data_IF_751565309478
#
_entry.id   IF_751565309478
#
_cell.length_a   1.000
_cell.length_b   1.000
_cell.length_c   1.000
_cell.angle_alpha   90.00
_cell.angle_beta   90.00
_cell.angle_gamma   90.00
#
_symmetry.space_group_name_H-M   'P 1'
#
loop_
_entity.id
_entity.type
_entity.pdbx_description
1 polymer ?
#
# COMPACT_ATOMS: atom_id res chain seq x y z
N UNK A 1 -16.96 13.83 -3.28
CA UNK A 1 -15.61 14.00 -2.63
C UNK A 1 -14.75 13.10 -3.25
N UNK A 2 -13.59 13.94 -3.18
CA UNK A 2 -12.70 13.08 -4.26
C UNK A 2 -11.59 13.33 -3.19
N UNK A 3 -10.52 12.60 -2.56
CA UNK A 3 -9.14 12.23 -2.23
C UNK A 3 -8.47 11.73 -3.42
N UNK A 4 -7.31 12.75 -3.25
CA UNK A 4 -6.32 12.78 -4.37
C UNK A 4 -4.95 12.31 -3.60
N UNK A 5 -4.40 11.57 -4.38
CA UNK A 5 -2.97 11.31 -4.15
C UNK A 5 -1.70 11.44 -5.01
N UNK A 6 -1.25 12.50 -4.83
CA UNK A 6 -0.16 12.81 -5.86
C UNK A 6 1.25 11.83 -5.55
N UNK A 7 1.50 11.15 -6.46
CA UNK A 7 2.87 10.50 -6.46
C UNK A 7 3.43 10.89 -7.86
N UNK A 8 4.58 10.82 -7.59
CA UNK A 8 5.97 11.06 -8.67
C UNK A 8 6.16 9.66 -9.60
N UNK A 9 6.58 9.51 -10.77
CA UNK A 9 7.06 8.31 -11.00
C UNK A 9 8.12 8.58 -12.38
N UNK A 10 9.31 7.93 -12.80
CA UNK A 10 9.87 8.17 -13.92
C UNK A 10 9.01 8.27 -15.29
N UNK A 11 8.68 7.48 -15.63
CA UNK A 11 7.86 6.99 -16.48
C UNK A 11 5.98 6.27 -16.63
N UNK A 12 5.90 6.72 -15.19
CA UNK A 12 4.41 6.23 -14.70
C UNK A 12 4.46 4.84 -14.46
N UNK A 13 3.09 4.52 -13.51
CA UNK A 13 3.30 3.20 -13.16
C UNK A 13 2.51 2.42 -14.15
N UNK A 14 3.45 0.80 -14.17
CA UNK A 14 2.78 -0.23 -15.02
C UNK A 14 1.84 -1.10 -14.46
N UNK A 15 1.46 -1.98 -14.50
CA UNK A 15 0.25 -2.79 -14.07
C UNK A 15 0.61 -3.32 -12.70
N UNK A 16 1.94 -4.05 -12.79
CA UNK A 16 2.54 -4.51 -11.08
C UNK A 16 1.99 -3.16 -10.17
N UNK A 17 2.60 -2.00 -10.72
CA UNK A 17 2.82 -0.75 -9.47
C UNK A 17 1.59 -0.47 -9.31
N UNK A 18 0.08 -0.64 -10.04
CA UNK A 18 -1.25 -0.18 -9.88
C UNK A 18 -1.85 -1.57 -9.32
N UNK A 19 -1.13 -2.90 -9.38
CA UNK A 19 -1.76 -4.07 -8.51
C UNK A 19 -1.62 -3.67 -6.95
N UNK A 20 -0.40 -3.07 -6.80
CA UNK A 20 0.43 -2.75 -5.32
C UNK A 20 -0.84 -2.26 -4.16
N UNK A 21 -0.84 -3.67 -3.29
CA UNK A 21 -1.93 -3.56 -2.63
C UNK A 21 -1.44 -2.16 -1.21
N UNK A 22 -0.01 -1.95 -1.00
CA UNK A 22 0.11 -1.55 0.21
C UNK A 22 -0.28 -0.23 -0.34
N UNK A 23 -0.12 0.35 -1.40
CA UNK A 23 -0.17 1.15 -2.16
C UNK A 23 -1.93 1.56 -2.21
N UNK A 24 -2.41 0.75 -2.90
CA UNK A 24 -4.10 1.29 -2.77
C UNK A 24 -4.58 0.93 -1.51
N UNK A 25 -4.41 0.12 -0.55
CA UNK A 25 -4.16 0.26 0.87
C UNK A 25 -4.51 1.73 1.61
N UNK A 26 -3.18 2.25 1.30
CA UNK A 26 -3.50 4.20 1.60
C UNK A 26 -4.61 4.43 1.20
N UNK A 27 -4.79 4.73 0.13
CA UNK A 27 -6.06 5.28 -0.48
C UNK A 27 -7.41 4.97 0.00
N UNK A 28 -8.10 3.67 0.67
CA UNK A 28 -9.00 2.88 1.09
C UNK A 28 -9.12 3.81 2.57
N UNK A 29 -7.75 3.34 3.41
CA UNK A 29 -7.76 4.16 4.51
C UNK A 29 -8.24 5.38 4.72
N UNK A 30 -7.56 6.16 3.65
CA UNK A 30 -7.95 7.93 3.82
C UNK A 30 -9.27 7.52 3.68
N UNK A 31 -10.05 7.49 2.57
CA UNK A 31 -11.63 7.09 2.63
C UNK A 31 -12.27 6.75 3.40
N UNK A 32 -12.11 5.52 4.45
CA UNK A 32 -12.54 5.13 5.83
C UNK A 32 -12.59 6.42 6.48
N UNK A 33 -11.40 6.43 6.95
CA UNK A 33 -10.81 7.96 7.84
C UNK A 33 -11.95 9.19 7.45
N UNK A 34 -11.87 9.34 6.12
CA UNK A 34 -12.55 10.67 5.76
C UNK A 34 -14.09 10.75 6.24
N UNK A 35 -14.85 9.09 5.64
CA UNK A 35 -15.90 9.09 5.96
C UNK A 35 -16.19 9.23 7.36
N UNK A 36 -15.29 8.67 8.25
CA UNK A 36 -15.75 8.94 10.09
C UNK A 36 -15.60 10.09 10.56
N UNK A 37 -14.44 10.74 10.29
CA UNK A 37 -14.56 11.84 10.96
C UNK A 37 -14.98 13.07 10.22
N UNK A 38 -15.93 13.00 9.30
CA UNK A 38 -16.65 14.19 9.29
C UNK A 38 -18.01 13.94 8.48
N UNK A 39 -18.28 12.67 9.30
CA UNK A 39 -19.59 12.07 8.99
C UNK A 39 -20.79 11.81 7.74
N UNK A 40 -19.41 11.71 6.35
CA UNK A 40 -19.62 11.82 5.03
C UNK A 40 -20.02 10.38 4.93
N UNK A 41 -21.34 9.77 4.31
CA UNK A 41 -21.74 8.74 3.71
C UNK A 41 -20.30 7.98 2.59
N UNK A 42 -19.62 6.95 3.00
CA UNK A 42 -18.52 6.42 2.00
C UNK A 42 -18.97 6.00 0.47
N UNK A 43 -19.73 5.78 0.12
CA UNK A 43 -20.49 5.55 -1.27
C UNK A 43 -19.79 7.20 -1.73
N UNK A 44 -20.06 8.49 -1.35
CA UNK A 44 -19.98 9.69 -1.90
C UNK A 44 -18.23 10.15 -1.93
N UNK A 45 -17.46 9.08 -1.98
CA UNK A 45 -16.37 9.69 -1.55
C UNK A 45 -15.38 8.43 -2.81
N UNK A 46 -14.65 9.37 -3.80
CA UNK A 46 -14.27 8.72 -4.38
C UNK A 46 -12.89 9.12 -4.21
N UNK A 47 -11.41 7.55 -5.12
CA UNK A 47 -10.28 7.80 -4.49
C UNK A 47 -9.39 7.51 -5.67
N UNK A 48 -8.42 8.16 -5.95
CA UNK A 48 -7.66 8.51 -7.32
C UNK A 48 -6.05 9.03 -6.70
N UNK A 49 -5.11 8.13 -7.55
CA UNK A 49 -4.06 8.40 -7.32
C UNK A 49 -3.48 9.01 -8.67
N UNK A 50 -3.18 10.49 -8.58
CA UNK A 50 -2.74 11.20 -9.52
C UNK A 50 -1.00 11.11 -9.53
N UNK A 51 -0.57 10.35 -10.78
CA UNK A 51 1.01 9.83 -11.23
C UNK A 51 1.31 11.09 -12.03
N UNK A 52 2.22 11.81 -11.43
CA UNK A 52 3.20 13.05 -12.54
C UNK A 52 4.52 11.89 -12.78
N UNK A 53 4.90 12.15 -14.14
CA UNK A 53 5.50 11.37 -15.01
C UNK A 53 6.81 12.50 -14.90
N UNK A 54 7.89 11.63 -14.46
CA UNK A 54 9.24 12.78 -14.66
C UNK A 54 10.04 13.27 -15.93
N UNK A 55 10.09 11.66 -16.68
CA UNK A 55 9.78 11.33 -17.89
C UNK A 55 9.21 11.34 -19.06
N UNK A 56 9.19 11.86 -20.15
CA UNK A 56 8.37 11.12 -21.41
C UNK A 56 9.32 10.66 -22.14
N UNK A 57 8.85 9.84 -23.06
CA UNK A 57 9.72 8.87 -24.44
C UNK A 57 9.59 9.59 -25.61
N UNK A 58 10.96 10.53 -25.64
CA UNK A 58 11.68 11.68 -26.84
C UNK A 58 11.23 11.34 -28.11
N UNK A 59 10.87 9.63 -28.27
CA UNK A 59 10.80 9.14 -30.10
C UNK A 59 9.15 8.68 -29.67
N UNK A 60 8.50 9.41 -29.21
CA UNK A 60 6.98 8.61 -29.37
C UNK A 60 6.70 9.72 -30.38
N UNK A 61 6.39 8.34 -31.71
CA UNK A 61 4.90 9.18 -32.14
C UNK A 61 3.36 9.60 -32.19
N UNK A 62 3.17 9.08 -30.58
CA UNK A 62 1.65 9.66 -30.22
C UNK A 62 1.96 10.77 -29.01
N UNK A 63 1.15 11.66 -29.05
CA UNK A 63 1.24 12.93 -27.55
C UNK A 63 0.93 11.75 -26.43
N UNK A 64 2.31 11.78 -25.55
CA UNK A 64 2.36 11.71 -24.19
C UNK A 64 2.15 12.23 -22.93
N UNK A 65 0.80 11.82 -22.17
CA UNK A 65 0.05 12.38 -21.40
C UNK A 65 1.03 12.72 -19.99
N UNK A 66 2.13 13.44 -19.60
CA UNK A 66 2.03 14.12 -17.84
C UNK A 66 1.79 13.20 -16.77
N UNK A 67 0.40 13.23 -16.95
CA UNK A 67 -0.52 12.97 -15.82
C UNK A 67 -0.76 11.61 -16.52
N UNK A 68 -0.69 11.14 -15.05
CA UNK A 68 -1.52 9.51 -15.15
C UNK A 68 -2.24 9.12 -14.41
N UNK A 69 -4.16 9.11 -14.61
CA UNK A 69 -4.75 8.72 -13.51
C UNK A 69 -4.54 7.27 -12.91
N UNK A 70 -5.00 6.54 -11.83
CA UNK A 70 -5.33 5.03 -11.55
C UNK A 70 -6.39 5.35 -10.06
N UNK A 71 -7.68 5.25 -10.22
CA UNK A 71 -8.38 4.62 -9.46
C UNK A 71 -8.75 3.60 -8.73
N UNK A 72 -8.03 2.66 -7.36
CA UNK A 72 -7.83 1.58 -7.13
C UNK A 72 -9.42 1.30 -6.81
N UNK A 73 -9.79 0.22 -6.26
CA UNK A 73 -11.18 -0.78 -6.58
C UNK A 73 -11.21 -0.43 -4.49
N UNK A 74 -12.26 0.04 -4.07
CA UNK A 74 -11.89 0.76 -2.81
C UNK A 74 -13.29 0.46 -2.38
N UNK A 75 -14.34 -0.54 -3.03
CA UNK A 75 -15.80 -1.44 -2.58
C UNK A 75 -15.60 -1.70 -1.07
N UNK A 76 -16.68 -2.09 -0.62
CA UNK A 76 -16.85 -2.63 0.47
C UNK A 76 -16.27 -3.75 0.87
N UNK A 77 -15.60 -4.89 -0.02
CA UNK A 77 -14.98 -5.97 0.09
C UNK A 77 -13.65 -5.35 0.51
N UNK A 78 -13.13 -4.50 -0.19
CA UNK A 78 -11.71 -4.07 -0.32
C UNK A 78 -11.69 -3.44 1.43
N UNK A 79 -12.60 -2.37 1.75
CA UNK A 79 -12.80 -1.85 3.31
C UNK A 79 -12.45 -3.11 4.44
N UNK A 80 -12.99 -4.10 4.47
CA UNK A 80 -13.51 -5.15 5.28
C UNK A 80 -12.15 -5.92 4.99
N UNK A 81 -11.30 -6.37 4.07
CA UNK A 81 -10.64 -7.21 3.76
C UNK A 81 -9.02 -6.43 4.92
N UNK A 82 -9.44 -4.72 4.39
CA UNK A 82 -8.17 -4.10 4.98
C UNK A 82 -8.74 -3.27 6.51
N UNK A 83 -9.66 -3.78 6.87
CA UNK A 83 -10.25 -3.64 8.47
C UNK A 83 -9.83 -4.91 9.02
N UNK A 84 -10.01 -6.17 8.49
CA UNK A 84 -9.44 -7.58 9.45
C UNK A 84 -8.13 -7.33 9.01
N UNK A 85 -6.97 -7.22 8.23
CA UNK A 85 -5.93 -7.02 8.18
C UNK A 85 -5.22 -5.94 9.61
N UNK A 86 -5.84 -5.05 9.53
CA UNK A 86 -5.31 -3.98 10.50
C UNK A 86 -6.36 -4.92 11.90
N UNK A 87 -7.27 -5.30 12.30
CA UNK A 87 -7.58 -5.65 13.43
C UNK A 87 -6.91 -6.61 14.00
N UNK A 88 -6.59 -7.31 12.83
CA UNK A 88 -5.30 -8.66 13.02
C UNK A 88 -4.05 -8.17 13.41
N UNK A 89 -3.27 -7.06 12.99
CA UNK A 89 -1.98 -6.77 13.35
C UNK A 89 -2.20 -5.69 14.54
N UNK A 90 -3.37 -4.95 14.48
CA UNK A 90 -3.06 -4.66 16.15
C UNK A 90 -3.39 -5.74 17.12
N UNK A 91 -4.03 -7.16 16.94
CA UNK A 91 -4.17 -7.53 18.09
C UNK A 91 -3.00 -8.66 17.83
N UNK A 92 -2.25 -9.06 16.75
CA UNK A 92 -1.00 -9.56 16.87
C UNK A 92 0.50 -8.48 17.66
N UNK A 93 -0.09 -7.30 17.71
CA UNK A 93 1.60 -6.57 17.63
C UNK A 93 1.25 -5.72 19.04
N UNK A 94 -0.07 -5.65 19.85
CA UNK A 94 0.14 -4.61 20.92
C UNK A 94 -1.36 -5.32 21.99
N UNK A 95 -0.86 -5.20 23.22
CA UNK A 95 -1.72 -5.55 24.06
C UNK A 95 -2.91 -4.89 24.19
N UNK A 96 -4.18 -4.94 25.69
CA UNK A 96 -4.92 -4.30 25.42
C UNK A 96 -5.15 -3.00 25.73
N UNK A 97 -4.21 -2.71 26.66
CA UNK A 97 -3.71 -1.44 26.97
C UNK A 97 -3.35 -0.19 25.99
N UNK A 98 -2.94 -1.08 24.72
CA UNK A 98 -2.60 -0.11 23.27
C UNK A 98 -0.74 -0.12 22.93
N UNK A 99 -0.09 -0.71 24.33
CA UNK A 99 1.63 -0.84 24.18
C UNK A 99 1.62 -1.99 23.76
N UNK A 100 2.90 -1.65 22.81
CA UNK A 100 3.59 -2.78 22.06
C UNK A 100 3.98 -3.76 22.81
N UNK A 101 3.07 -5.64 22.70
CA UNK A 101 3.42 -6.24 22.89
C UNK A 101 4.73 -6.70 22.60
N UNK A 102 5.84 -7.19 24.14
CA UNK A 102 7.36 -7.27 23.94
C UNK A 102 7.34 -8.98 23.64
N UNK A 103 6.28 -9.27 23.93
CA UNK A 103 6.47 -11.06 23.63
C UNK A 103 5.86 -11.54 22.42
N UNK A 104 5.10 -10.18 21.68
CA UNK A 104 4.49 -10.68 20.43
C UNK A 104 5.62 -11.82 19.62
N UNK A 105 5.35 -12.87 18.70
CA UNK A 105 6.45 -12.83 17.90
C UNK A 105 5.69 -12.85 16.25
N UNK A 106 6.44 -12.25 15.70
CA UNK A 106 6.14 -11.67 14.57
C UNK A 106 6.55 -13.03 12.97
N UNK A 107 5.77 -13.15 12.78
CA UNK A 107 5.73 -14.00 11.34
C UNK A 107 6.97 -13.24 10.53
N UNK A 108 7.28 -14.08 9.95
CA UNK A 108 8.76 -13.87 8.57
C UNK A 108 8.04 -13.88 7.64
N UNK A 109 7.82 -13.31 6.75
CA UNK A 109 7.15 -13.43 5.27
C UNK A 109 8.61 -13.04 3.86
N UNK A 110 9.29 -14.28 3.72
CA UNK A 110 10.57 -14.08 2.98
C UNK A 110 9.91 -14.16 1.78
N UNK A 111 10.50 -13.46 0.87
CA UNK A 111 10.40 -13.15 -0.44
C UNK A 111 11.62 -12.90 -1.19
N UNK A 112 11.88 -12.78 -2.79
CA UNK A 112 12.54 -12.48 -3.21
C UNK A 112 12.41 -11.26 -3.40
N UNK A 113 11.26 -10.62 -3.84
CA UNK A 113 11.23 -8.93 -3.04
C UNK A 113 11.47 -8.52 -2.00
N UNK A 114 11.02 -9.12 -0.87
CA UNK A 114 11.39 -8.62 0.22
C UNK A 114 12.49 -8.99 1.40
N UNK A 115 13.04 -9.92 0.51
CA UNK A 115 14.81 -9.74 1.14
C UNK A 115 15.62 -9.44 -0.06
N UNK A 116 15.65 -8.85 -1.02
CA UNK A 116 16.70 -8.72 -1.32
C UNK A 116 17.35 -7.06 -1.31
N UNK A 117 16.65 -6.49 -0.32
CA UNK A 117 17.36 -5.43 0.21
C UNK A 117 17.82 -5.32 1.86
N UNK A 118 17.36 -6.68 2.23
CA UNK A 118 16.98 -6.89 3.76
C UNK A 118 18.32 -7.24 4.16
N UNK A 119 18.60 -6.17 5.38
CA UNK A 119 20.20 -5.99 5.82
C UNK A 119 20.32 -7.63 6.22
N UNK A 120 19.23 -8.32 6.56
CA UNK A 120 19.41 -9.44 7.34
C UNK A 120 19.42 -10.55 6.97
N UNK A 121 19.37 -10.77 5.78
CA UNK A 121 19.34 -11.50 4.29
C UNK A 121 20.75 -12.51 4.43
N UNK A 122 21.79 -12.11 4.94
CA UNK A 122 22.76 -12.53 4.91
C UNK A 122 23.56 -13.24 6.64
N UNK A 123 22.56 -13.46 7.55
CA UNK A 123 22.23 -13.49 8.71
C UNK A 123 22.06 -14.51 9.04
N UNK A 124 22.34 -15.70 9.18
CA UNK A 124 21.32 -16.99 9.65
C UNK A 124 21.79 -16.75 11.04
N UNK A 125 22.04 -16.27 12.13
CA UNK A 125 21.67 -16.15 13.40
C UNK A 125 20.83 -15.17 13.91
N UNK A 126 20.17 -14.55 12.66
CA UNK A 126 19.06 -13.35 12.91
C UNK A 126 17.83 -13.69 12.13
N UNK A 127 18.33 -14.69 11.05
CA UNK A 127 17.20 -14.98 10.14
C UNK A 127 17.28 -16.59 9.50
N UNK A 128 16.38 -17.61 10.08
CA UNK A 128 16.53 -18.79 9.78
C UNK A 128 15.54 -19.19 8.70
N UNK A 129 15.41 -18.13 7.92
CA UNK A 129 14.73 -18.34 6.18
C UNK A 129 15.57 -18.09 5.22
N UNK A 130 17.37 -17.79 5.81
CA UNK A 130 17.97 -17.56 4.62
C UNK A 130 18.46 -18.59 3.81
N UNK A 131 18.11 -18.69 2.61
CA UNK A 131 18.39 -19.76 1.51
C UNK A 131 17.04 -20.45 1.24
N UNK A 132 16.03 -20.11 1.84
CA UNK A 132 15.13 -20.54 1.11
C UNK A 132 14.23 -20.04 0.50
N UNK A 133 15.19 -19.04 -0.61
CA UNK A 133 14.46 -17.72 -1.25
C UNK A 133 14.95 -18.43 -2.92
#
# INVERSE_FOLDING_TARGET
YYIIDLKTSTWGWKAEAKKDQLKNNQLILYKMFYAKQFDVPIENINVEFLILKRKLWEKSDFPQKRIQRHSPASGRIKQKQLTESIDKFISEAFTDDGQKDKKATYLKYPSKENCKWCEYKNRPDLCDKNGEI
#
